data_IF_561064427896
#
_entry.id   IF_561064427896
#
_cell.length_a   1.000
_cell.length_b   1.000
_cell.length_c   1.000
_cell.angle_alpha   90.00
_cell.angle_beta   90.00
_cell.angle_gamma   90.00
#
_symmetry.space_group_name_H-M   'P 1'
#
loop_
_entity.id
_entity.type
_entity.pdbx_description
1 polymer ?
#
# COMPACT_ATOMS: atom_id res chain seq x y z
N UNK A 1 -2.19 3.14 17.39
CA UNK A 1 -1.53 4.25 16.23
C UNK A 1 -1.03 3.77 15.54
N UNK A 2 -0.85 4.03 14.02
CA UNK A 2 -0.24 3.78 12.79
C UNK A 2 0.94 3.04 12.82
N UNK A 3 1.53 2.23 11.76
CA UNK A 3 2.53 1.65 12.06
C UNK A 3 3.46 2.27 11.18
N UNK A 4 5.03 1.79 11.14
CA UNK A 4 5.98 2.58 10.21
C UNK A 4 5.27 2.54 8.73
N UNK A 5 5.57 3.52 8.11
CA UNK A 5 5.21 3.85 6.59
C UNK A 5 3.33 3.74 6.23
N UNK A 6 2.95 4.27 7.23
CA UNK A 6 1.44 4.63 7.71
C UNK A 6 1.31 5.76 8.32
N UNK A 7 0.20 6.74 7.69
CA UNK A 7 -0.59 7.91 8.19
C UNK A 7 -1.84 7.65 8.77
N UNK A 8 -2.23 8.20 9.91
CA UNK A 8 -4.04 8.68 10.45
C UNK A 8 -4.24 9.64 9.33
N UNK A 9 -5.29 9.28 8.70
CA UNK A 9 -6.34 9.83 8.10
C UNK A 9 -7.71 10.11 8.54
N UNK A 10 -8.18 11.30 8.63
CA UNK A 10 -9.39 11.17 9.07
C UNK A 10 -10.58 11.29 8.16
N UNK A 11 -9.96 11.45 6.77
CA UNK A 11 -10.74 11.15 5.33
C UNK A 11 -9.80 10.79 4.53
N UNK A 12 -9.41 8.94 4.66
CA UNK A 12 -8.60 8.28 3.54
C UNK A 12 -9.63 7.75 2.34
N UNK A 13 -9.19 7.47 1.10
CA UNK A 13 -9.74 6.68 0.33
C UNK A 13 -10.33 5.39 0.64
N UNK A 14 -11.73 5.27 0.27
CA UNK A 14 -12.31 3.75 0.65
C UNK A 14 -11.66 2.35 0.12
N UNK A 15 -10.72 3.07 -1.11
CA UNK A 15 -10.25 1.84 -1.86
C UNK A 15 -8.89 2.36 -1.62
N UNK A 16 -7.93 2.35 -0.98
CA UNK A 16 -6.31 2.52 -0.85
C UNK A 16 -5.93 1.53 -1.85
N UNK A 17 -4.82 2.39 -2.67
CA UNK A 17 -3.86 1.64 -3.31
C UNK A 17 -3.18 0.56 -2.84
N UNK A 18 -3.09 -0.61 -3.64
CA UNK A 18 -2.47 -1.87 -3.52
C UNK A 18 -1.83 -2.20 -4.97
N UNK A 19 -0.33 -3.58 -4.16
CA UNK A 19 0.67 -3.90 -5.13
C UNK A 19 -0.42 -4.11 -6.57
N UNK A 20 -1.87 -4.99 -6.25
CA UNK A 20 -2.63 -5.50 -7.19
C UNK A 20 -3.59 -4.33 -8.00
N UNK A 21 -3.77 -3.25 -7.37
CA UNK A 21 -4.02 -2.10 -8.09
C UNK A 21 -3.91 -0.75 -7.47
N UNK A 22 -2.95 -0.30 -8.18
CA UNK A 22 -2.13 0.98 -8.13
C UNK A 22 -2.99 2.45 -8.25
N UNK A 23 -4.25 2.26 -8.70
CA UNK A 23 -4.80 3.10 -9.30
C UNK A 23 -6.46 2.99 -9.66
N UNK A 24 -6.95 2.18 -8.27
CA UNK A 24 -8.58 2.15 -8.14
C UNK A 24 -9.56 2.85 -8.52
N UNK A 25 -10.50 2.56 -9.25
CA UNK A 25 -11.80 3.24 -9.70
C UNK A 25 -12.40 2.78 -8.27
N UNK A 26 -11.98 4.13 -7.54
CA UNK A 26 -13.02 4.32 -6.35
C UNK A 26 -14.14 5.52 -6.10
N UNK A 27 -14.82 5.34 -5.39
CA UNK A 27 -16.26 6.63 -5.33
C UNK A 27 -15.62 7.62 -4.08
N UNK A 28 -15.74 9.00 -4.54
CA UNK A 28 -15.36 9.90 -3.52
C UNK A 28 -16.25 9.72 -2.27
N UNK A 29 -15.78 8.54 -1.51
CA UNK A 29 -16.27 8.12 0.06
C UNK A 29 -14.66 7.52 0.69
N UNK A 30 -14.98 8.36 1.88
CA UNK A 30 -14.11 8.29 2.52
C UNK A 30 -13.91 7.56 3.68
N UNK A 31 -12.75 7.25 4.63
CA UNK A 31 -12.93 6.18 6.25
C UNK A 31 -11.97 6.65 6.83
N UNK A 32 -11.97 6.70 8.03
CA UNK A 32 -10.99 7.09 8.70
C UNK A 32 -10.17 6.04 9.25
N UNK A 33 -8.52 6.00 9.59
CA UNK A 33 -7.88 5.17 9.88
C UNK A 33 -6.31 5.36 9.42
N UNK A 34 -6.21 4.57 8.93
CA UNK A 34 -4.22 4.21 9.00
C UNK A 34 -4.12 3.89 7.56
N UNK A 35 -3.49 4.30 6.56
CA UNK A 35 -3.44 4.37 5.27
C UNK A 35 -2.06 4.81 5.05
N UNK A 36 -1.53 3.94 3.90
CA UNK A 36 0.25 4.02 3.53
C UNK A 36 0.43 5.78 3.15
N UNK A 37 1.26 5.88 3.60
CA UNK A 37 1.68 7.15 3.42
C UNK A 37 1.51 7.73 1.80
N UNK A 38 1.94 8.78 1.82
CA UNK A 38 1.73 9.24 0.40
C UNK A 38 2.94 8.61 -0.94
N UNK A 39 2.43 8.19 -2.17
CA UNK A 39 3.40 7.54 -2.65
C UNK A 39 4.05 6.32 -2.74
N UNK A 40 3.16 5.41 -1.32
CA UNK A 40 3.20 3.69 -0.93
C UNK A 40 2.03 3.57 -1.45
N UNK A 41 2.07 1.91 -1.33
CA UNK A 41 0.72 1.01 -1.85
C UNK A 41 0.91 0.06 -0.79
N UNK A 42 -0.24 -0.57 -0.64
CA UNK A 42 -0.12 -1.76 0.40
C UNK A 42 -0.02 -2.79 -0.04
N UNK A 43 0.77 -4.05 0.42
CA UNK A 43 1.36 -4.84 -0.48
C UNK A 43 0.51 -6.28 0.31
N UNK A 44 0.27 -7.32 -0.27
CA UNK A 44 -0.08 -8.28 0.67
C UNK A 44 -0.06 -9.30 1.83
N UNK A 45 0.73 -8.54 2.37
CA UNK A 45 1.91 -8.62 3.88
C UNK A 45 1.14 -7.63 5.03
N UNK A 46 0.72 -6.75 4.20
CA UNK A 46 0.20 -5.61 5.12
C UNK A 46 1.09 -4.71 5.12
N UNK A 47 2.07 -4.54 4.17
CA UNK A 47 3.22 -3.36 4.69
C UNK A 47 2.38 -2.54 3.48
N UNK A 48 3.22 -1.08 4.31
CA UNK A 48 3.18 -0.03 2.40
C UNK A 48 4.70 -0.17 1.89
N UNK A 49 4.75 0.12 0.60
CA UNK A 49 6.13 0.03 -0.22
C UNK A 49 5.97 0.86 -1.05
N UNK A 50 6.97 1.11 -2.17
CA UNK A 50 7.08 1.43 -3.21
C UNK A 50 6.67 0.70 -3.93
N UNK A 51 5.29 1.24 -4.93
CA UNK A 51 5.37 0.44 -6.34
C UNK A 51 6.10 -0.82 -6.71
N UNK A 52 7.40 0.20 -7.03
CA UNK A 52 8.60 -0.42 -7.34
C UNK A 52 8.58 -2.39 -6.41
N UNK A 53 8.63 -2.19 -5.46
CA UNK A 53 8.84 -2.85 -4.59
C UNK A 53 7.47 -4.11 -4.43
N UNK A 54 6.69 -3.97 -5.34
CA UNK A 54 5.53 -5.18 -5.45
C UNK A 54 5.66 -6.35 -6.03
N UNK A 55 6.57 -6.55 -6.44
CA UNK A 55 7.04 -7.92 -7.47
C UNK A 55 8.10 -8.25 -6.02
N UNK A 56 8.21 -8.13 -4.88
CA UNK A 56 9.03 -8.90 -4.16
C UNK A 56 8.87 -10.05 -3.10
N UNK A 57 7.34 -10.22 -3.69
CA UNK A 57 6.62 -11.27 -3.16
C UNK A 57 6.19 -12.41 -4.06
N UNK A 58 6.47 -12.53 -4.93
CA UNK A 58 7.55 -13.60 -5.74
C UNK A 58 8.68 -14.37 -4.58
N UNK A 59 8.81 -15.63 -4.56
CA UNK A 59 10.19 -16.09 -4.02
C UNK A 59 11.13 -15.57 -4.89
N UNK A 60 11.69 -14.56 -4.18
CA UNK A 60 13.27 -14.16 -4.92
C UNK A 60 13.68 -15.28 -5.37
N UNK A 61 14.08 -16.00 -6.50
CA UNK A 61 15.71 -16.80 -6.38
C UNK A 61 16.17 -16.39 -5.77
N UNK A 62 16.86 -17.02 -4.83
CA UNK A 62 18.13 -17.22 -4.07
C UNK A 62 19.46 -16.85 -5.46
N UNK A 63 20.04 -15.95 -5.12
CA UNK A 63 21.26 -15.76 -6.15
C UNK A 63 21.54 -15.62 -7.74
N UNK A 64 22.05 -14.43 -7.69
CA UNK A 64 23.16 -14.33 -8.63
C UNK A 64 23.69 -12.78 -8.48
N UNK A 65 25.12 -12.21 -8.38
CA UNK A 65 26.27 -12.59 -8.66
C UNK A 65 26.92 -12.16 -7.32
#
# INVERSE_FOLDING_TARGET
MCTEDEEYQECGSACPSTCENIDPICPRICRRGCFCKKGLVKRRDGKCVKPEKCQSSAPQPTGKQ
#
